data_IF_949578194713
#
_entry.id   IF_949578194713
#
_cell.length_a   1.000
_cell.length_b   1.000
_cell.length_c   1.000
_cell.angle_alpha   90.00
_cell.angle_beta   90.00
_cell.angle_gamma   90.00
#
_symmetry.space_group_name_H-M   'P 1'
#
loop_
_entity.id
_entity.type
_entity.pdbx_description
1 polymer ?
#
# COMPACT_ATOMS: atom_id res chain seq x y z
N UNK A 1 -15.89 11.44 11.55
CA UNK A 1 -14.24 12.51 11.06
C UNK A 1 -13.81 10.96 10.37
N UNK A 2 -13.40 11.62 9.10
CA UNK A 2 -12.86 10.77 8.31
C UNK A 2 -11.31 10.78 8.58
N UNK A 3 -10.82 10.10 9.16
CA UNK A 3 -9.47 9.37 9.48
C UNK A 3 -8.93 9.57 7.90
N UNK A 4 -7.92 10.23 7.66
CA UNK A 4 -7.17 10.31 6.44
C UNK A 4 -6.74 9.23 7.27
N UNK A 5 -6.94 8.01 7.12
CA UNK A 5 -5.57 7.16 7.58
C UNK A 5 -4.42 6.49 6.64
N UNK A 6 -3.30 6.78 6.87
CA UNK A 6 -2.11 6.46 5.77
C UNK A 6 -2.08 4.93 6.26
N UNK A 7 -1.81 4.68 5.16
CA UNK A 7 -2.03 3.07 4.96
C UNK A 7 -1.05 2.32 5.07
N UNK A 8 -1.29 1.24 5.85
CA UNK A 8 -0.62 0.29 5.90
C UNK A 8 -0.14 -1.12 5.80
N UNK A 9 0.81 -1.86 5.99
CA UNK A 9 0.96 -3.10 5.02
C UNK A 9 0.44 -4.14 5.39
N UNK A 10 -0.64 -4.87 4.65
CA UNK A 10 -0.97 -6.20 4.82
C UNK A 10 0.12 -7.25 4.10
N UNK A 11 0.20 -8.27 4.66
CA UNK A 11 2.10 -9.34 3.52
C UNK A 11 1.32 -10.72 3.81
N UNK A 12 1.97 -11.53 2.50
CA UNK A 12 2.07 -12.87 2.66
C UNK A 12 2.68 -13.27 3.59
N UNK A 13 3.77 -13.04 4.01
CA UNK A 13 4.64 -13.42 4.97
C UNK A 13 4.96 -12.27 5.64
N UNK A 14 6.03 -13.25 7.25
CA UNK A 14 6.63 -12.56 7.58
C UNK A 14 8.04 -12.82 8.53
N UNK A 15 9.03 -11.51 8.51
CA UNK A 15 10.15 -12.21 9.19
C UNK A 15 10.18 -11.50 10.61
N UNK A 16 11.63 -11.72 11.27
CA UNK A 16 11.64 -11.00 12.41
C UNK A 16 13.09 -10.37 11.91
N UNK A 17 13.11 -8.63 12.15
CA UNK A 17 13.69 -8.09 11.27
C UNK A 17 15.07 -7.69 12.83
N UNK A 18 15.84 -6.84 12.54
CA UNK A 18 17.40 -6.85 13.29
C UNK A 18 17.09 -6.38 14.66
N UNK A 19 15.84 -5.43 14.81
CA UNK A 19 15.30 -5.13 16.03
C UNK A 19 14.55 -6.06 16.66
N UNK A 20 14.21 -7.46 16.06
CA UNK A 20 12.85 -8.24 16.78
C UNK A 20 11.70 -8.06 16.43
N UNK A 21 11.49 -7.17 15.62
CA UNK A 21 10.21 -6.58 15.38
C UNK A 21 9.79 -7.26 14.02
N UNK A 22 8.68 -7.87 13.98
CA UNK A 22 7.75 -8.63 13.03
C UNK A 22 7.90 -7.70 11.40
N UNK A 23 8.34 -7.72 10.68
CA UNK A 23 8.46 -7.47 9.48
C UNK A 23 7.84 -8.06 8.20
N UNK A 24 7.27 -7.01 7.21
CA UNK A 24 6.40 -7.65 6.07
C UNK A 24 7.51 -8.39 4.71
N UNK A 25 7.12 -9.96 4.80
CA UNK A 25 7.36 -10.25 3.93
C UNK A 25 6.76 -11.21 2.55
N UNK A 26 7.04 -11.54 1.18
CA UNK A 26 6.67 -11.92 0.34
C UNK A 26 5.97 -10.82 -0.31
N UNK A 27 4.29 -10.88 -0.53
CA UNK A 27 3.47 -9.87 -1.41
C UNK A 27 2.91 -9.37 -0.23
N UNK A 28 2.99 -8.16 -1.05
CA UNK A 28 2.51 -6.65 0.32
C UNK A 28 1.34 -5.92 -0.44
N UNK A 29 0.91 -5.59 0.31
CA UNK A 29 -0.61 -5.11 -0.30
C UNK A 29 -0.78 -3.65 0.68
N UNK A 30 -1.57 -2.43 0.50
CA UNK A 30 -1.63 -1.72 1.05
C UNK A 30 -3.14 -1.81 1.84
N UNK A 31 -3.39 -1.52 3.09
CA UNK A 31 -4.37 -2.06 3.79
C UNK A 31 -4.69 -0.38 4.80
N UNK A 32 -5.26 -0.20 4.90
CA UNK A 32 -6.39 0.91 5.73
C UNK A 32 -6.46 0.06 6.84
N UNK A 33 -6.17 0.30 7.98
CA UNK A 33 -5.99 0.07 9.35
C UNK A 33 -7.27 0.05 9.80
N UNK A 34 -8.33 -0.76 10.18
CA UNK A 34 -9.56 -0.99 10.83
C UNK A 34 -10.61 -1.48 9.52
N UNK A 35 -9.88 -1.57 8.50
CA UNK A 35 -10.81 -2.82 6.94
C UNK A 35 -10.29 -4.03 7.29
N UNK A 36 -11.22 -5.05 6.90
CA UNK A 36 -10.72 -5.86 6.70
C UNK A 36 -10.80 -6.68 5.72
N UNK A 37 -9.94 -5.93 4.78
CA UNK A 37 -9.74 -5.93 3.30
C UNK A 37 -8.84 -4.78 2.69
N UNK A 38 -7.83 -4.97 1.48
CA UNK A 38 -7.07 -4.80 1.11
C UNK A 38 -7.44 -3.57 0.62
N UNK A 39 -6.53 -2.40 -0.05
CA UNK A 39 -7.27 -1.28 -0.71
C UNK A 39 -7.83 -1.80 -2.28
N UNK A 40 -6.71 -2.90 -3.13
CA UNK A 40 -6.78 -3.64 -3.86
C UNK A 40 -8.27 -4.38 -3.70
N UNK A 41 -8.61 -4.25 -2.59
CA UNK A 41 -10.07 -5.56 -2.80
C UNK A 41 -10.10 -6.62 -2.18
N UNK A 42 -8.69 -7.06 -1.85
CA UNK A 42 -8.78 -8.66 -1.39
C UNK A 42 -8.54 -8.71 0.14
N UNK A 43 -10.05 -9.46 0.27
CA UNK A 43 -10.34 -9.79 1.68
C UNK A 43 -9.41 -10.50 2.69
N UNK A 44 -8.41 -10.02 3.60
CA UNK A 44 -7.49 -10.16 4.30
C UNK A 44 -7.56 -12.01 4.48
N UNK A 45 -9.01 -12.39 5.21
CA UNK A 45 -8.93 -13.59 5.85
C UNK A 45 -8.84 -14.97 4.71
N UNK A 46 -9.30 -14.54 3.25
CA UNK A 46 -9.16 -15.15 2.42
C UNK A 46 -8.52 -15.33 1.77
N UNK A 47 -7.49 -13.99 1.69
CA UNK A 47 -5.73 -14.53 1.18
C UNK A 47 -4.43 -14.22 2.04
N UNK A 48 -5.00 -14.65 3.13
CA UNK A 48 -4.32 -15.09 4.17
C UNK A 48 -3.22 -14.02 4.30
N UNK A 49 -3.60 -13.30 4.49
CA UNK A 49 -2.15 -11.79 4.36
C UNK A 49 -2.99 -11.53 6.10
N UNK A 50 -1.12 -11.60 6.41
CA UNK A 50 -1.39 -10.52 7.68
C UNK A 50 -0.95 -8.78 7.77
N UNK A 51 -1.62 -8.77 8.85
CA UNK A 51 -1.15 -6.87 9.44
C UNK A 51 -0.37 -6.68 9.90
N UNK A 52 0.56 -5.76 8.97
CA UNK A 52 1.45 -4.87 9.78
C UNK A 52 1.05 -3.03 9.86
N UNK A 53 0.03 -2.94 10.75
CA UNK A 53 -0.13 -1.51 11.64
C UNK A 53 1.05 -0.59 11.97
N UNK A 54 2.00 -1.11 12.29
CA UNK A 54 3.16 -0.70 12.52
C UNK A 54 4.12 -0.07 11.17
N UNK A 55 3.86 -1.06 10.21
CA UNK A 55 4.70 -0.60 8.85
C UNK A 55 4.12 0.08 7.62
N UNK A 56 4.25 1.54 7.51
CA UNK A 56 3.62 2.08 6.47
C UNK A 56 3.93 1.48 4.79
N UNK A 57 2.48 1.61 4.37
CA UNK A 57 2.54 1.73 2.58
C UNK A 57 3.24 2.33 1.99
N UNK A 58 4.67 2.61 1.85
CA UNK A 58 5.57 4.11 0.98
C UNK A 58 6.49 3.38 0.20
N UNK A 59 6.07 2.20 -0.24
CA UNK A 59 6.78 1.97 -1.42
C UNK A 59 6.42 3.11 -2.73
N UNK A 60 7.49 2.91 -3.76
CA UNK A 60 7.35 3.91 -4.59
C UNK A 60 7.52 2.93 -6.05
N UNK A 61 7.01 3.58 -7.04
CA UNK A 61 7.04 2.83 -8.66
C UNK A 61 8.79 2.49 -8.80
N UNK A 62 9.85 3.42 -8.41
CA UNK A 62 10.86 2.63 -9.06
C UNK A 62 11.45 2.04 -7.78
N UNK A 63 10.80 1.59 -6.58
CA UNK A 63 11.73 0.29 -5.82
C UNK A 63 11.99 -0.45 -6.65
N UNK A 64 13.82 -1.09 -6.27
CA UNK A 64 14.00 -2.44 -7.00
C UNK A 64 14.17 -3.28 -6.24
N UNK A 65 13.57 -4.36 -6.22
CA UNK A 65 13.35 -5.34 -5.10
C UNK A 65 14.25 -6.29 -5.50
N UNK A 66 15.28 -6.81 -4.59
CA UNK A 66 16.07 -8.17 -5.05
C UNK A 66 15.74 -9.59 -4.46
N UNK A 67 16.43 -10.23 -4.50
CA UNK A 67 16.05 -11.59 -3.49
C UNK A 67 16.69 -11.43 -2.10
N UNK A 68 17.29 -10.60 -2.07
CA UNK A 68 17.73 -10.28 -0.59
C UNK A 68 16.82 -9.73 0.03
N UNK A 69 15.87 -9.35 -0.42
CA UNK A 69 14.74 -8.97 0.42
C UNK A 69 13.62 -9.31 0.55
N UNK A 70 13.33 -9.37 2.02
CA UNK A 70 12.25 -9.92 2.64
C UNK A 70 10.48 -9.87 1.67
N UNK A 71 10.32 -9.01 1.21
CA UNK A 71 9.39 -8.47 0.36
C UNK A 71 9.97 -8.70 -1.29
N UNK A 72 9.14 -10.00 -2.12
CA UNK A 72 9.42 -9.90 -3.29
C UNK A 72 8.30 -9.65 -4.29
N UNK A 73 7.38 -9.20 -4.17
CA UNK A 73 6.56 -8.26 -4.71
C UNK A 73 5.47 -7.12 -3.97
N UNK A 74 5.43 -6.05 -4.81
CA UNK A 74 4.79 -4.96 -4.49
C UNK A 74 3.47 -5.05 -5.15
N UNK A 75 2.24 -5.17 -4.61
CA UNK A 75 0.92 -5.15 -5.76
C UNK A 75 0.90 -3.28 -6.81
N UNK A 76 0.79 -3.45 -7.61
CA UNK A 76 0.84 -2.30 -8.57
C UNK A 76 -0.75 -1.67 -8.40
N UNK A 77 -1.39 -2.55 -8.02
CA UNK A 77 -2.41 -1.71 -7.87
C UNK A 77 -3.04 -0.83 -6.49
N UNK A 78 -2.38 -1.92 -5.41
CA UNK A 78 -2.15 -0.70 -4.32
C UNK A 78 -1.20 0.28 -4.44
N UNK A 79 -0.02 0.56 -5.23
CA UNK A 79 0.97 1.27 -5.81
C UNK A 79 0.20 2.79 -6.43
N UNK A 80 -0.95 2.03 -7.17
CA UNK A 80 -1.50 2.90 -7.69
C UNK A 80 -2.02 4.25 -6.99
N UNK A 81 -3.14 3.03 -6.46
CA UNK A 81 -4.09 3.55 -5.87
C UNK A 81 -3.54 4.68 -4.22
N UNK A 82 -2.54 4.85 -4.04
CA UNK A 82 -1.73 5.13 -3.00
C UNK A 82 -0.93 6.30 -3.31
N UNK A 83 -0.31 5.97 -4.21
CA UNK A 83 0.41 7.23 -5.32
C UNK A 83 -0.46 8.57 -5.60
N UNK A 84 -1.28 8.37 -5.74
CA UNK A 84 -2.43 9.85 -6.06
C UNK A 84 -2.36 10.52 -4.38
N UNK A 85 -2.12 10.14 -3.62
CA UNK A 85 -2.00 10.65 -2.18
C UNK A 85 -0.75 11.74 -1.96
N UNK A 86 0.77 11.00 -2.71
CA UNK A 86 1.83 12.24 -2.78
C UNK A 86 1.94 13.38 -2.91
N UNK A 87 1.42 12.92 -4.22
CA UNK A 87 1.57 15.00 -5.08
C UNK A 87 0.06 15.57 -5.04
N UNK A 88 -0.73 16.61 -3.89
CA UNK A 88 -1.49 17.28 -4.15
C UNK A 88 -1.46 18.56 -4.92
N UNK A 89 -0.95 18.04 -6.05
CA UNK A 89 -1.30 18.79 -7.32
C UNK A 89 -1.82 18.38 -8.74
N UNK A 90 -3.14 18.42 -8.05
CA UNK A 90 -4.63 17.87 -9.09
C UNK A 90 -4.64 18.89 -10.18
N UNK A 91 -3.69 19.06 -10.97
CA UNK A 91 -4.24 19.54 -12.18
C UNK A 91 -5.02 18.39 -12.87
N UNK A 92 -6.42 18.13 -12.19
CA UNK A 92 -7.99 17.64 -13.29
C UNK A 92 -7.77 17.63 -13.99
N UNK A 93 -7.96 17.61 -15.43
CA UNK A 93 -7.57 17.86 -16.61
C UNK A 93 -9.15 18.66 -16.91
N UNK A 94 -8.97 19.84 -17.10
CA UNK A 94 -10.03 20.74 -17.13
C UNK A 94 -10.70 21.13 -18.21
N UNK A 95 -11.77 20.52 -18.68
CA UNK A 95 -12.39 21.20 -20.42
C UNK A 95 -12.59 22.82 -20.22
N UNK A 96 -12.06 23.39 -20.41
CA UNK A 96 -12.47 24.82 -20.17
C UNK A 96 -13.23 24.50 -21.92
N UNK A 97 -14.66 24.82 -22.00
CA UNK A 97 -15.86 25.32 -23.12
C UNK A 97 -16.21 26.20 -22.85
N UNK A 98 -15.40 27.11 -23.75
CA UNK A 98 -16.06 28.48 -23.53
C UNK A 98 -17.40 28.19 -24.71
N UNK A 99 -18.00 29.06 -23.85
CA UNK A 99 -19.84 29.55 -25.20
C UNK A 99 -19.60 30.14 -25.83
N UNK A 100 -19.63 30.46 -26.99
CA UNK A 100 -19.82 31.93 -28.06
C UNK A 100 -20.58 32.77 -27.22
#
# INVERSE_FOLDING_TARGET
>A
MKLSSTPAVAASGEEIGPDGVREPGGEVHAWLPGQNQTVCGLALSRTRLRRFPHVRFDYSGTDVLTEADAVGWICPRCLAATAGRRGKEKHGWVRESPRP
#
